data_IF_489764164967
#
_entry.id   IF_489764164967
#
_cell.length_a   1.000
_cell.length_b   1.000
_cell.length_c   1.000
_cell.angle_alpha   90.00
_cell.angle_beta   90.00
_cell.angle_gamma   90.00
#
_symmetry.space_group_name_H-M   'P 1'
#
loop_
_entity.id
_entity.type
_entity.pdbx_description
1 polymer ?
#
# COMPACT_ATOMS: atom_id res chain seq x y z
N UNK A 1 8.66 -10.47 -8.06
CA UNK A 1 8.82 -11.33 -8.12
C UNK A 1 8.37 -12.63 -9.16
N UNK A 2 8.63 -13.10 -10.06
CA UNK A 2 8.08 -14.33 -10.70
C UNK A 2 7.84 -15.84 -9.87
N UNK A 3 6.48 -15.83 -10.17
CA UNK A 3 6.35 -17.62 -9.37
C UNK A 3 5.06 -18.01 -10.32
N UNK A 4 5.57 -19.25 -10.88
CA UNK A 4 5.00 -19.91 -12.62
C UNK A 4 4.77 -18.78 -13.34
N UNK A 5 3.56 -18.64 -14.19
CA UNK A 5 3.31 -17.61 -14.99
C UNK A 5 2.74 -16.61 -14.52
N UNK A 6 2.70 -16.05 -12.98
CA UNK A 6 2.35 -14.89 -12.23
C UNK A 6 3.66 -14.17 -12.30
N UNK A 7 3.68 -13.00 -12.44
CA UNK A 7 4.13 -11.11 -11.24
C UNK A 7 3.46 -11.04 -10.47
N UNK A 8 4.48 -11.06 -9.13
CA UNK A 8 4.04 -10.16 -7.96
C UNK A 8 4.89 -9.61 -7.31
N UNK A 9 4.34 -8.31 -7.39
CA UNK A 9 4.94 -7.00 -7.01
C UNK A 9 4.83 -6.42 -4.98
N UNK A 10 5.24 -6.60 -4.49
CA UNK A 10 5.08 -5.97 -2.88
C UNK A 10 6.29 -4.69 -2.64
N UNK A 11 5.61 -3.50 -2.41
CA UNK A 11 6.27 -2.56 -1.73
C UNK A 11 6.26 -2.37 -0.50
N UNK A 12 7.12 -1.95 0.47
CA UNK A 12 6.71 -1.74 1.66
C UNK A 12 6.42 0.23 1.81
N UNK A 13 5.47 0.57 2.45
CA UNK A 13 5.16 1.96 2.25
C UNK A 13 4.94 2.91 3.69
N UNK A 14 5.15 4.18 4.12
CA UNK A 14 5.49 4.95 4.84
C UNK A 14 4.40 5.97 4.85
N UNK A 15 3.26 5.86 5.15
CA UNK A 15 1.78 6.89 4.23
C UNK A 15 1.59 7.62 5.79
N UNK A 16 1.14 8.62 6.01
CA UNK A 16 0.29 9.10 7.17
C UNK A 16 -1.14 9.40 6.24
N UNK A 17 -2.36 9.84 6.78
CA UNK A 17 -3.53 9.81 6.66
C UNK A 17 -3.61 10.85 5.27
N UNK A 18 -2.96 11.80 5.13
CA UNK A 18 -2.94 12.85 4.42
C UNK A 18 -1.70 12.39 3.21
N UNK A 19 -0.97 11.86 3.45
CA UNK A 19 -0.55 10.72 2.18
C UNK A 19 -1.54 10.17 1.40
N UNK A 20 -2.48 9.37 2.28
CA UNK A 20 -3.32 8.54 1.87
C UNK A 20 -4.18 8.81 0.94
N UNK A 21 -5.22 10.39 1.73
CA UNK A 21 -5.74 10.86 0.64
C UNK A 21 -5.20 11.68 -0.53
N UNK A 22 -3.82 12.37 -0.85
CA UNK A 22 -3.06 12.48 -1.55
C UNK A 22 -3.02 11.75 -2.61
N UNK A 23 -2.42 10.28 -2.72
CA UNK A 23 -2.68 9.31 -3.26
C UNK A 23 -3.64 8.70 -4.00
N UNK A 24 -4.94 8.81 -3.24
CA UNK A 24 -6.52 8.80 -3.77
C UNK A 24 -6.35 9.66 -4.85
N UNK A 25 -6.09 10.97 -4.83
CA UNK A 25 -6.47 11.98 -5.56
C UNK A 25 -5.50 11.73 -6.76
N UNK A 26 -4.54 11.58 -6.58
CA UNK A 26 -3.36 11.00 -7.80
C UNK A 26 -4.00 10.09 -8.91
N UNK A 27 -4.31 8.92 -8.17
CA UNK A 27 -5.18 7.60 -9.06
C UNK A 27 -6.15 8.11 -9.48
N UNK A 28 -7.34 8.69 -9.34
CA UNK A 28 -8.49 9.03 -9.84
C UNK A 28 -7.68 10.33 -11.09
N UNK A 29 -6.91 10.88 -10.70
CA UNK A 29 -6.60 11.87 -12.41
C UNK A 29 -6.02 11.10 -13.43
N UNK A 30 -4.85 9.60 -12.53
CA UNK A 30 -4.60 8.93 -13.59
C UNK A 30 -5.50 7.74 -14.29
N UNK A 31 -6.02 7.63 -13.38
CA UNK A 31 -7.29 6.13 -14.14
C UNK A 31 -8.60 6.71 -13.95
N UNK A 32 -9.64 6.50 -14.95
CA UNK A 32 -10.78 6.94 -14.78
C UNK A 32 -11.79 6.36 -14.33
N UNK A 33 -11.53 4.74 -14.22
CA UNK A 33 -12.52 3.99 -13.33
C UNK A 33 -11.91 2.83 -12.29
N UNK A 34 -11.56 3.73 -11.14
CA UNK A 34 -11.10 3.27 -10.00
C UNK A 34 -12.24 3.24 -8.99
N UNK A 35 -12.30 2.16 -8.30
CA UNK A 35 -13.00 2.17 -6.97
C UNK A 35 -11.88 1.87 -5.71
N UNK A 36 -12.12 2.56 -4.56
CA UNK A 36 -10.81 2.24 -3.34
C UNK A 36 -12.78 1.53 -2.62
N UNK A 37 -12.21 -0.09 -1.82
CA UNK A 37 -13.20 -0.88 -1.38
C UNK A 37 -12.66 -1.57 0.33
N UNK A 38 -13.19 -1.43 1.16
CA UNK A 38 -13.05 -1.82 2.31
C UNK A 38 -12.68 -3.54 2.25
N UNK A 39 -11.62 -4.16 2.34
CA UNK A 39 -11.82 -5.77 2.35
C UNK A 39 -11.40 -6.36 3.82
N UNK A 40 -11.62 -5.77 4.65
CA UNK A 40 -11.68 -6.05 6.18
C UNK A 40 -13.59 -7.12 6.32
N UNK A 41 -12.83 -8.51 6.80
CA UNK A 41 -13.42 -9.54 6.91
C UNK A 41 -15.37 -9.35 7.66
N UNK A 42 -16.52 -9.28 7.05
CA UNK A 42 -17.37 -9.31 6.71
C UNK A 42 -18.90 -10.29 7.17
N UNK A 43 -19.61 -10.11 7.68
CA UNK A 43 -20.43 -11.49 7.80
C UNK A 43 -21.80 -10.65 6.79
N UNK A 44 -21.78 -9.91 5.83
CA UNK A 44 -22.23 -9.51 4.83
C UNK A 44 -21.22 -9.48 3.19
N UNK A 45 -22.16 -10.34 2.32
CA UNK A 45 -21.71 -9.96 0.73
C UNK A 45 -21.39 -8.55 0.21
N UNK A 46 -21.76 -7.91 1.07
CA UNK A 46 -22.31 -6.45 0.57
C UNK A 46 -20.50 -5.98 0.28
N UNK A 47 -20.58 -5.47 -1.14
CA UNK A 47 -18.85 -4.52 -1.27
C UNK A 47 -19.38 -3.27 -0.51
N UNK A 48 -18.06 -2.95 0.42
CA UNK A 48 -18.34 -1.30 0.77
C UNK A 48 -17.01 -0.57 0.01
N UNK A 49 -17.73 0.28 -0.82
CA UNK A 49 -16.88 1.65 -1.69
C UNK A 49 -16.58 2.30 -0.21
N UNK A 50 -15.26 2.68 -0.46
CA UNK A 50 -14.67 3.59 0.36
C UNK A 50 -14.36 5.30 -0.30
N UNK A 51 -14.64 6.23 0.28
CA UNK A 51 -14.11 7.43 -0.64
C UNK A 51 -12.45 7.51 -0.64
N UNK A 52 -11.40 6.96 0.03
CA UNK A 52 -10.14 7.30 0.10
C UNK A 52 -9.03 6.32 0.97
N UNK A 53 -8.63 6.01 0.16
CA UNK A 53 -7.19 4.88 1.15
C UNK A 53 -7.17 5.36 2.77
N UNK A 54 -7.69 6.77 3.14
CA UNK A 54 -7.04 6.95 4.52
C UNK A 54 -8.31 6.56 5.90
N UNK A 55 -9.37 5.82 5.29
CA UNK A 55 -10.22 5.49 6.17
C UNK A 55 -9.66 4.14 6.90
N UNK A 56 -10.13 4.15 8.46
CA UNK A 56 -9.16 3.04 9.28
C UNK A 56 -9.62 1.70 9.27
N UNK A 57 -9.77 1.55 7.75
CA UNK A 57 -10.00 0.12 7.78
C UNK A 57 -8.51 -0.65 7.20
N UNK A 58 -8.24 -1.98 8.28
CA UNK A 58 -6.84 -2.92 8.42
C UNK A 58 -6.55 -2.95 6.21
N UNK A 59 -7.69 -3.95 5.67
CA UNK A 59 -7.07 -3.96 4.51
C UNK A 59 -7.81 -3.28 3.64
N UNK A 60 -7.59 -2.49 2.30
CA UNK A 60 -8.07 -2.41 1.32
C UNK A 60 -7.73 -2.66 0.21
N UNK A 61 -8.36 -2.36 -0.88
CA UNK A 61 -8.36 -2.80 -2.48
C UNK A 61 -8.59 -1.79 -3.22
N UNK A 62 -7.63 -1.42 -4.66
CA UNK A 62 -8.25 -0.53 -5.14
C UNK A 62 -8.50 -1.55 -6.55
N UNK A 63 -9.81 -1.34 -7.37
CA UNK A 63 -10.13 -2.30 -8.13
C UNK A 63 -10.46 -1.10 -9.68
N UNK A 64 -9.71 -1.68 -10.41
CA UNK A 64 -9.85 -0.48 -12.04
C UNK A 64 -10.63 -1.60 -12.59
N UNK A 65 -12.08 -1.21 -12.98
CA UNK A 65 -13.11 -1.35 -13.70
C UNK A 65 -12.96 -1.82 -15.25
N UNK A 66 -11.88 -0.85 -15.66
CA UNK A 66 -11.82 -1.25 -16.93
C UNK A 66 -11.32 -2.44 -17.57
N UNK A 67 -10.49 -2.91 -16.42
CA UNK A 67 -9.87 -4.35 -16.55
C UNK A 67 -10.49 -5.47 -15.88
N UNK A 68 -11.35 -4.88 -14.81
CA UNK A 68 -12.15 -6.20 -13.74
C UNK A 68 -12.64 -5.78 -13.50
N UNK A 69 -14.73 -6.20 -14.09
CA UNK A 69 -15.71 -5.25 -14.67
C UNK A 69 -16.30 -5.58 -12.95
N UNK A 70 -16.83 -4.74 -12.50
CA UNK A 70 -17.75 -4.61 -11.02
C UNK A 70 -18.69 -5.95 -10.67
N UNK A 71 -18.72 -6.67 -11.45
CA UNK A 71 -19.93 -7.55 -12.19
C UNK A 71 -19.40 -8.71 -11.65
N UNK A 72 -18.12 -9.42 -12.54
CA UNK A 72 -17.05 -10.25 -11.98
C UNK A 72 -16.34 -9.99 -10.65
N UNK A 73 -16.20 -9.46 -10.27
CA UNK A 73 -16.06 -8.48 -8.95
C UNK A 73 -16.83 -9.17 -7.85
N UNK A 74 -18.41 -8.76 -7.94
CA UNK A 74 -19.57 -9.20 -7.32
C UNK A 74 -19.21 -10.96 -7.59
N UNK A 75 -19.36 -11.75 -8.06
CA UNK A 75 -19.73 -12.58 -8.94
C UNK A 75 -18.26 -13.80 -7.81
N UNK A 76 -17.16 -13.28 -8.15
CA UNK A 76 -16.25 -13.61 -6.95
C UNK A 76 -16.58 -13.42 -5.59
N UNK A 77 -16.98 -12.42 -5.07
CA UNK A 77 -17.54 -12.56 -3.80
C UNK A 77 -19.16 -13.12 -3.41
N UNK A 78 -19.78 -13.18 -4.24
CA UNK A 78 -21.09 -14.10 -4.70
C UNK A 78 -20.67 -15.67 -4.05
N UNK A 79 -19.58 -16.35 -4.50
CA UNK A 79 -19.15 -17.77 -5.26
C UNK A 79 -18.46 -18.08 -3.59
N UNK A 80 -18.34 -17.16 -2.77
CA UNK A 80 -17.91 -17.70 -1.36
C UNK A 80 -19.00 -18.07 -0.32
N UNK A 81 -18.64 -19.41 0.13
CA UNK A 81 -19.47 -20.21 1.13
C UNK A 81 -18.67 -20.12 2.68
N UNK A 82 -19.63 -20.24 3.88
CA UNK A 82 -19.06 -19.74 5.17
C UNK A 82 -19.95 -18.61 5.82
N UNK A 83 -19.43 -18.55 7.61
CA UNK A 83 -20.30 -17.82 8.10
C UNK A 83 -19.06 -16.07 7.90
N UNK A 84 -18.29 -15.74 7.04
CA UNK A 84 -17.61 -14.37 7.09
C UNK A 84 -17.07 -15.00 5.41
N UNK A 85 -17.29 -13.84 5.04
CA UNK A 85 -16.56 -13.41 3.68
C UNK A 85 -15.58 -12.64 3.52
N UNK A 86 -14.62 -12.79 2.40
CA UNK A 86 -13.16 -12.48 2.32
C UNK A 86 -13.41 -11.43 0.82
N UNK A 87 -13.23 -10.53 0.77
CA UNK A 87 -13.21 -9.59 -0.72
C UNK A 87 -11.85 -9.98 -1.25
N UNK A 88 -11.87 -9.91 -2.82
CA UNK A 88 -10.56 -10.39 -3.86
C UNK A 88 -9.97 -8.83 -3.44
N UNK A 89 -8.77 -9.00 -2.91
CA UNK A 89 -7.67 -7.93 -2.43
C UNK A 89 -6.44 -7.95 -3.85
N UNK A 90 -6.21 -8.78 -4.87
CA UNK A 90 -5.28 -8.86 -5.33
C UNK A 90 -5.66 -10.03 -6.29
N UNK A 91 -4.57 -9.22 -7.35
CA UNK A 91 -4.85 -9.89 -9.13
C UNK A 91 -5.43 -9.01 -10.42
N UNK A 92 -6.15 -9.44 -11.14
CA UNK A 92 -6.73 -8.75 -12.66
C UNK A 92 -7.45 -7.89 -11.64
N UNK A 93 -7.13 -6.93 -12.30
CA UNK A 93 -7.07 -5.25 -12.30
C UNK A 93 -7.63 -4.80 -10.64
N UNK A 94 -6.82 -5.48 -10.10
CA UNK A 94 -6.47 -4.87 -8.19
C UNK A 94 -5.06 -4.59 -7.76
N UNK A 95 -5.02 -3.84 -6.46
CA UNK A 95 -3.87 -3.55 -6.07
C UNK A 95 -4.56 -4.25 -4.64
N UNK A 96 -3.98 -4.45 -3.83
CA UNK A 96 -4.05 -4.32 -2.16
C UNK A 96 -3.25 -3.67 -1.97
N UNK A 97 -3.84 -3.02 -0.79
CA UNK A 97 -2.95 -1.75 0.44
C UNK A 97 -3.38 -2.19 1.62
N UNK A 98 -2.58 -2.19 2.79
CA UNK A 98 -2.69 -1.96 3.95
C UNK A 98 -2.09 -0.81 4.72
N UNK A 99 -2.90 0.10 5.08
CA UNK A 99 -1.88 0.89 5.82
C UNK A 99 -0.94 0.55 6.72
N UNK A 100 0.08 2.18 6.76
CA UNK A 100 0.74 2.46 7.73
C UNK A 100 -0.24 2.59 8.77
N UNK A 101 0.28 2.25 9.91
CA UNK A 101 0.13 2.50 12.10
C UNK A 101 1.14 3.22 12.12
N UNK A 102 0.37 3.56 13.24
CA UNK A 102 1.17 4.39 14.53
C UNK A 102 1.94 2.87 15.35
N UNK A 103 3.37 2.72 15.59
CA UNK A 103 3.63 1.49 16.13
C UNK A 103 3.35 1.02 17.59
N UNK A 104 2.42 -0.07 18.21
CA UNK A 104 1.99 -0.18 18.84
C UNK A 104 3.18 -0.28 20.13
N UNK A 105 4.41 -0.18 19.84
CA UNK A 105 5.79 -0.55 20.62
C UNK A 105 5.96 0.98 20.47
N UNK A 106 6.25 1.73 19.92
CA UNK A 106 6.46 3.11 20.34
C UNK A 106 5.43 4.14 19.45
N UNK A 107 4.80 4.59 20.35
CA UNK A 107 3.59 5.51 19.79
C UNK A 107 4.03 7.04 19.06
N UNK A 108 5.17 7.34 19.04
CA UNK A 108 5.99 8.08 18.45
C UNK A 108 6.37 7.62 17.15
N UNK A 109 6.67 6.80 16.40
CA UNK A 109 6.96 6.04 15.39
C UNK A 109 5.67 5.76 14.42
N UNK A 110 6.05 5.46 12.90
CA UNK A 110 5.52 5.15 11.64
C UNK A 110 5.65 3.82 11.70
N UNK A 111 4.72 2.31 11.77
CA UNK A 111 4.88 1.56 11.36
C UNK A 111 4.51 1.56 9.77
N UNK A 112 5.30 0.51 8.83
CA UNK A 112 5.08 0.24 7.31
C UNK A 112 3.54 -0.03 7.06
N UNK A 113 3.08 0.54 6.22
CA UNK A 113 2.24 -0.57 5.77
C UNK A 113 2.63 -1.01 4.05
N UNK A 114 1.37 -1.86 3.10
CA UNK A 114 1.75 -1.90 1.84
C UNK A 114 1.49 -2.11 0.73
N UNK A 115 1.87 -1.84 -0.33
CA UNK A 115 1.24 -1.90 -1.66
C UNK A 115 1.48 -3.45 -2.02
N UNK A 116 0.40 -4.64 -2.53
CA UNK A 116 0.73 -5.94 -3.21
C UNK A 116 -0.14 -5.67 -4.78
N UNK A 117 0.58 -6.17 -5.81
CA UNK A 117 -0.20 -6.33 -6.99
C UNK A 117 0.40 -7.87 -7.44
N UNK A 118 -0.90 -8.30 -8.15
CA UNK A 118 -0.06 -9.61 -9.18
C UNK A 118 -0.96 -9.74 -10.39
N UNK A 119 -0.23 -9.85 -11.29
CA UNK A 119 -0.60 -10.53 -12.38
C UNK A 119 0.00 -11.24 -13.60
N UNK A 120 -0.98 -12.43 -13.95
CA UNK A 120 -0.35 -13.48 -15.06
C UNK A 120 0.06 -12.38 -16.13
N UNK A 121 1.93 -13.49 -16.53
CA UNK A 121 2.39 -12.76 -17.47
C UNK A 121 1.99 -12.49 -18.68
N UNK A 122 0.80 -13.30 -19.12
CA UNK A 122 -0.37 -13.23 -20.20
C UNK A 122 -1.44 -11.75 -20.42
N UNK A 123 -1.22 -11.13 -18.71
CA UNK A 123 -2.67 -10.37 -18.71
C UNK A 123 -2.08 -9.07 -18.78
N UNK A 124 -1.65 -8.25 -19.88
CA UNK A 124 -0.83 -7.03 -20.05
C UNK A 124 -1.46 -5.87 -19.88
N UNK A 125 -3.24 -6.02 -19.47
CA UNK A 125 -3.69 -4.84 -19.08
C UNK A 125 -3.47 -5.02 -17.29
N UNK A 126 -3.75 -5.91 -17.00
CA UNK A 126 -3.41 -5.50 -15.61
C UNK A 126 -1.97 -5.53 -15.13
N UNK A 127 -0.88 -6.07 -16.24
CA UNK A 127 0.27 -5.74 -15.73
C UNK A 127 0.73 -4.28 -15.95
N UNK A 128 0.58 -3.39 -17.14
CA UNK A 128 -0.08 -2.35 -17.24
C UNK A 128 -0.47 -1.29 -16.34
N UNK A 129 -1.46 -1.66 -15.70
CA UNK A 129 -1.84 -0.92 -14.66
C UNK A 129 -1.33 -1.28 -13.39
N UNK A 130 -0.88 -2.36 -12.95
CA UNK A 130 0.60 -2.27 -11.54
C UNK A 130 1.41 -1.89 -12.21
N UNK A 131 2.23 -1.90 -12.77
CA UNK A 131 3.50 -0.91 -13.42
C UNK A 131 3.29 0.51 -13.37
N UNK A 132 2.09 1.48 -13.62
CA UNK A 132 1.83 2.79 -13.40
C UNK A 132 1.33 2.98 -12.00
N UNK A 133 0.81 2.01 -11.45
CA UNK A 133 0.15 2.13 -10.22
C UNK A 133 1.95 2.55 -9.46
N UNK A 134 2.63 1.23 -9.35
CA UNK A 134 4.19 1.58 -8.42
C UNK A 134 5.18 2.44 -9.22
N UNK A 135 4.60 2.51 -10.39
CA UNK A 135 5.73 4.08 -10.72
C UNK A 135 5.32 5.57 -10.14
N UNK A 136 3.38 5.33 -10.05
CA UNK A 136 3.13 7.12 -9.38
C UNK A 136 3.58 7.07 -8.23
N UNK A 137 3.24 5.81 -7.24
CA UNK A 137 3.76 5.56 -6.20
C UNK A 137 5.02 5.99 -5.79
N UNK A 138 6.44 5.32 -6.63
CA UNK A 138 7.95 5.50 -6.73
C UNK A 138 8.24 7.13 -7.38
N UNK A 139 6.76 7.72 -7.63
CA UNK A 139 7.91 9.05 -8.73
C UNK A 139 7.69 9.75 -7.53
N UNK A 140 6.63 9.91 -6.36
CA UNK A 140 6.60 10.81 -4.91
C UNK A 140 7.08 10.43 -3.68
N UNK A 141 7.57 8.81 -3.81
CA UNK A 141 8.11 8.10 -2.17
C UNK A 141 9.97 8.44 -2.75
N UNK A 142 10.11 8.94 -1.63
CA UNK A 142 12.15 8.81 -1.14
C UNK A 142 12.15 7.88 -0.35
N UNK A 143 13.16 7.40 -0.69
CA UNK A 143 14.21 6.50 0.07
C UNK A 143 14.28 6.30 1.18
N UNK A 144 14.46 5.33 2.27
CA UNK A 144 14.91 5.01 3.55
C UNK A 144 15.83 4.72 3.65
N UNK A 145 16.38 4.48 4.86
CA UNK A 145 17.59 4.56 5.46
C UNK A 145 17.68 3.67 6.63
N UNK A 146 18.36 2.42 7.11
CA UNK A 146 18.43 1.95 8.28
C UNK A 146 19.05 2.81 9.30
N UNK A 147 18.86 2.93 10.78
CA UNK A 147 19.46 3.43 11.74
C UNK A 147 19.56 3.45 12.71
N UNK A 148 20.54 3.83 13.54
CA UNK A 148 20.88 3.13 14.96
C UNK A 148 20.03 3.99 15.58
N UNK A 149 19.31 3.95 16.59
CA UNK A 149 18.95 4.80 17.63
C UNK A 149 19.47 4.99 18.78
N UNK A 150 21.10 4.51 19.38
CA UNK A 150 21.78 4.19 20.02
C UNK A 150 23.43 4.61 19.71
N UNK A 151 23.39 4.72 18.46
CA UNK A 151 24.78 4.61 18.19
C UNK A 151 24.31 5.50 16.67
N UNK A 152 25.05 6.70 17.15
CA UNK A 152 25.18 7.64 15.76
C UNK A 152 25.22 6.95 14.32
N UNK A 153 24.85 6.04 13.89
CA UNK A 153 24.96 4.89 12.46
C UNK A 153 24.14 5.16 11.91
N UNK A 154 23.99 5.14 10.64
CA UNK A 154 23.23 5.45 9.36
C UNK A 154 24.16 4.62 8.51
N UNK A 155 22.69 3.81 8.02
CA UNK A 155 22.99 2.85 6.53
C UNK A 155 23.64 3.54 5.54
N UNK A 156 24.68 3.31 4.58
CA UNK A 156 25.17 3.92 3.05
C UNK A 156 24.11 3.38 1.59
N UNK A 157 23.10 2.87 2.25
CA UNK A 157 22.89 2.07 0.65
C UNK A 157 21.05 2.06 1.70
N UNK A 158 20.26 2.58 1.01
CA UNK A 158 18.78 2.57 0.84
C UNK A 158 18.49 1.20 0.98
N UNK A 159 17.23 1.05 1.67
CA UNK A 159 16.27 -0.09 1.58
C UNK A 159 15.20 0.03 0.19
N UNK A 160 15.60 -1.35 -0.46
CA UNK A 160 14.98 -1.50 -2.06
C UNK A 160 13.90 -1.49 -2.17
N UNK A 161 12.76 -2.21 -0.79
CA UNK A 161 11.61 -2.16 -0.73
C UNK A 161 10.66 -1.78 0.15
N UNK A 162 10.98 -0.46 -0.13
CA UNK A 162 10.49 0.48 0.85
C UNK A 162 11.10 1.94 0.66
N UNK A 163 9.39 3.00 0.85
CA UNK A 163 9.62 4.13 0.37
C UNK A 163 8.49 4.51 1.36
N UNK A 164 9.23 5.91 1.54
CA UNK A 164 8.31 6.97 2.65
C UNK A 164 7.73 8.35 1.94
N UNK A 165 6.35 8.20 2.20
CA UNK A 165 5.75 9.48 1.03
C UNK A 165 6.09 10.81 1.79
N UNK A 166 5.20 11.84 1.25
CA UNK A 166 6.19 13.47 1.59
C UNK A 166 5.53 13.67 2.87
N UNK A 167 4.17 13.53 3.27
CA UNK A 167 4.03 14.20 4.47
C UNK A 167 4.80 13.27 5.64
N UNK A 168 4.62 11.61 5.87
CA UNK A 168 5.49 10.46 6.72
C UNK A 168 6.44 11.58 6.49
N UNK A 169 7.16 11.28 5.69
CA UNK A 169 8.96 11.71 5.68
C UNK A 169 9.15 13.32 6.28
N UNK A 170 7.93 13.92 6.41
CA UNK A 170 7.84 14.86 7.34
C UNK A 170 8.34 14.84 8.72
N UNK A 171 7.24 14.07 9.18
CA UNK A 171 6.74 13.92 10.46
C UNK A 171 7.82 13.06 11.26
N UNK A 172 8.14 12.06 10.58
CA UNK A 172 9.07 10.87 11.18
C UNK A 172 10.43 10.31 10.20
N UNK A 173 11.23 12.33 10.64
CA UNK A 173 12.20 12.13 10.02
C UNK A 173 13.52 11.67 10.96
N UNK A 174 13.30 11.09 11.86
CA UNK A 174 13.98 10.89 13.57
C UNK A 174 14.20 11.68 14.49
N UNK A 175 14.04 13.06 13.84
CA UNK A 175 13.90 13.54 14.98
C UNK A 175 12.93 13.74 16.43
N UNK A 176 13.27 14.25 17.26
CA UNK A 176 12.72 14.15 18.55
C UNK A 176 12.15 12.59 18.58
N UNK A 177 12.88 11.47 18.31
CA UNK A 177 12.78 10.11 18.18
C UNK A 177 11.15 9.57 17.58
N UNK A 178 11.07 10.68 16.52
CA UNK A 178 9.95 10.32 15.56
C UNK A 178 10.49 9.25 14.24
N UNK A 179 10.21 8.01 14.15
CA UNK A 179 11.04 7.13 13.48
C UNK A 179 10.41 6.61 12.76
N UNK A 180 10.88 5.97 11.13
CA UNK A 180 9.80 4.72 10.50
C UNK A 180 10.19 3.68 10.80
N UNK A 181 9.57 2.46 11.27
CA UNK A 181 9.91 1.28 11.67
C UNK A 181 9.13 0.19 10.96
N UNK A 182 9.88 -0.92 10.99
CA UNK A 182 9.08 -2.58 10.59
C UNK A 182 8.96 -3.22 11.70
N UNK A 183 9.99 -3.17 12.64
CA UNK A 183 9.93 -4.07 14.06
C UNK A 183 10.36 -3.15 15.06
N UNK A 184 10.13 -3.58 16.24
CA UNK A 184 10.62 -3.19 17.67
C UNK A 184 12.43 -3.04 17.66
N UNK A 185 12.77 -3.18 16.64
CA UNK A 185 14.25 -3.45 16.42
C UNK A 185 14.92 -2.74 15.07
N UNK A 186 13.79 -2.24 14.59
CA UNK A 186 14.24 -1.92 12.95
C UNK A 186 13.12 -0.62 12.90
N UNK A 187 14.60 0.54 12.86
CA UNK A 187 14.29 1.65 12.76
C UNK A 187 14.79 2.45 11.62
N UNK A 188 14.06 3.23 10.75
CA UNK A 188 14.64 4.00 9.45
C UNK A 188 14.25 5.31 9.24
N UNK A 189 14.77 6.32 8.65
CA UNK A 189 14.82 7.35 8.27
C UNK A 189 14.56 7.86 6.58
N UNK A 190 13.99 8.50 6.59
CA UNK A 190 13.90 9.43 5.15
C UNK A 190 15.27 9.94 4.28
N UNK A 191 15.40 9.52 3.18
CA UNK A 191 16.80 10.44 2.57
C UNK A 191 16.48 12.12 2.99
N UNK A 192 17.25 12.33 3.24
CA UNK A 192 17.41 14.02 3.51
C UNK A 192 17.48 14.98 1.80
N UNK A 193 16.65 15.82 1.98
CA UNK A 193 16.48 16.89 0.90
C UNK A 193 17.39 17.37 0.93
N UNK A 194 18.52 17.52 0.09
CA UNK A 194 19.65 18.41 -0.26
C UNK A 194 19.75 19.86 -0.79
#
# INVERSE_FOLDING_TARGET
>A
MKRGNNFIKQLGVFFTKKDEIELSNLLRLQFQNIFFIDTSRSDSKEIKFIDDLSLGFKGKSILNTDIFSLEDYKTLVNSQDGPHFSFPMIGKGLIQYVSSEVAGYDPKCLKDGYFGGSYNVSDELTANFVKQFFKLVGQYGRKVYLVSRTRDLCADVPEKQLLVWPDAAKIYNGENQKYLTQTRERWLVPEEVG
#
